data_IF_052772299085
#
_entry.id   IF_052772299085
#
_cell.length_a   1.000
_cell.length_b   1.000
_cell.length_c   1.000
_cell.angle_alpha   90.00
_cell.angle_beta   90.00
_cell.angle_gamma   90.00
#
_symmetry.space_group_name_H-M   'P 1'
#
loop_
_entity.id
_entity.type
_entity.pdbx_description
1 polymer ?
#
# COMPACT_ATOMS: atom_id res chain seq x y z
N UNK A 1 -24.56 -4.04 18.84
CA UNK A 1 -23.93 -3.19 17.58
C UNK A 1 -22.34 -3.24 17.22
N UNK A 2 -22.23 -4.25 17.04
CA UNK A 2 -20.93 -4.69 16.57
C UNK A 2 -20.89 -4.50 14.82
N UNK A 3 -21.73 -4.54 14.07
CA UNK A 3 -21.77 -4.52 12.92
C UNK A 3 -21.75 -3.64 12.03
N UNK A 4 -22.36 -2.33 12.84
CA UNK A 4 -22.50 -0.98 12.04
C UNK A 4 -20.91 -0.59 11.57
N UNK A 5 -20.14 -0.79 12.95
CA UNK A 5 -18.58 -0.32 12.76
C UNK A 5 -17.61 -1.03 11.47
N UNK A 6 -17.54 -2.06 11.40
CA UNK A 6 -17.30 -3.43 10.39
C UNK A 6 -17.73 -3.15 9.08
N UNK A 7 -19.11 -2.33 8.86
CA UNK A 7 -19.81 -1.99 7.91
C UNK A 7 -19.42 -0.86 6.84
N UNK A 8 -19.07 -0.05 8.13
CA UNK A 8 -18.64 1.71 7.38
C UNK A 8 -16.79 1.42 6.96
N UNK A 9 -16.34 0.71 7.68
CA UNK A 9 -15.25 0.07 7.28
C UNK A 9 -15.04 -0.41 6.08
N UNK A 10 -15.93 -1.39 5.52
CA UNK A 10 -16.09 -1.84 4.12
C UNK A 10 -16.27 -0.94 3.05
N UNK A 11 -17.40 -0.55 3.21
CA UNK A 11 -17.90 0.72 2.60
C UNK A 11 -16.94 1.94 2.25
N UNK A 12 -15.98 2.16 3.33
CA UNK A 12 -15.57 3.27 3.20
C UNK A 12 -13.92 3.02 2.23
N UNK A 13 -13.35 1.66 2.24
CA UNK A 13 -12.96 1.01 1.09
C UNK A 13 -13.37 0.74 -0.23
N UNK A 14 -14.91 0.63 -0.51
CA UNK A 14 -15.02 0.62 -1.96
C UNK A 14 -15.42 1.91 -2.25
N UNK A 15 -15.71 2.88 -1.16
CA UNK A 15 -16.13 4.56 -2.00
C UNK A 15 -14.39 5.02 -2.19
N UNK A 16 -13.67 4.11 -1.39
CA UNK A 16 -12.34 4.44 -1.50
C UNK A 16 -11.36 4.20 -3.01
N UNK A 17 -12.43 3.38 -3.75
CA UNK A 17 -12.34 2.94 -5.30
C UNK A 17 -11.32 1.27 -4.60
N UNK A 18 -10.88 0.61 -3.78
CA UNK A 18 -10.16 -0.62 -3.69
C UNK A 18 -11.19 -1.70 -4.10
N UNK A 19 -10.01 -2.13 -5.05
CA UNK A 19 -10.25 -3.47 -5.98
C UNK A 19 -11.23 -4.45 -4.80
N UNK A 20 -12.45 -4.56 -4.72
CA UNK A 20 -13.32 -5.39 -4.10
C UNK A 20 -13.25 -7.16 -4.34
N UNK A 21 -12.73 -7.32 -5.56
CA UNK A 21 -12.31 -9.02 -5.76
C UNK A 21 -11.44 -9.18 -6.30
N UNK A 22 -9.99 -8.49 -5.13
CA UNK A 22 -9.24 -8.68 -5.05
C UNK A 22 -8.55 -8.91 -3.65
N UNK A 23 -7.22 -9.36 -3.00
CA UNK A 23 -6.74 -9.25 -1.94
C UNK A 23 -6.16 -8.25 -1.43
N UNK A 24 -6.04 -7.23 -2.74
CA UNK A 24 -5.67 -6.38 -2.17
C UNK A 24 -6.32 -5.37 -1.51
N UNK A 25 -8.26 -5.67 -1.06
CA UNK A 25 -9.04 -5.30 -0.86
C UNK A 25 -8.85 -5.08 0.83
N UNK A 26 -8.33 -5.50 1.21
CA UNK A 26 -7.32 -5.73 2.48
C UNK A 26 -6.31 -5.04 3.17
N UNK A 27 -5.63 -4.01 2.12
CA UNK A 27 -4.44 -3.42 2.70
C UNK A 27 -4.25 -2.48 3.40
N UNK A 28 -3.78 -2.43 4.58
CA UNK A 28 -3.98 -1.18 5.48
C UNK A 28 -3.53 0.56 4.75
N UNK A 29 -3.97 1.50 5.42
CA UNK A 29 -3.17 2.97 4.18
C UNK A 29 -1.86 2.76 4.77
N UNK A 30 -1.31 3.52 3.90
CA UNK A 30 -0.09 4.23 4.61
C UNK A 30 0.12 4.94 5.78
N UNK A 31 0.98 4.47 6.63
CA UNK A 31 1.08 4.58 7.52
C UNK A 31 2.45 4.62 8.06
N UNK A 32 3.00 6.21 9.07
CA UNK A 32 4.54 5.65 9.57
C UNK A 32 4.26 4.69 10.73
N UNK A 33 5.85 4.23 10.98
CA UNK A 33 5.97 3.35 11.82
C UNK A 33 6.08 3.83 13.26
N UNK A 34 5.92 3.69 14.47
CA UNK A 34 6.09 4.25 15.96
C UNK A 34 7.07 5.20 15.90
N UNK A 35 8.53 4.55 15.17
CA UNK A 35 9.83 5.21 15.85
C UNK A 35 10.11 6.20 14.96
N UNK A 36 8.94 6.97 14.21
CA UNK A 36 8.86 8.46 13.09
C UNK A 36 8.38 9.49 13.43
N UNK A 37 7.65 9.58 15.16
CA UNK A 37 7.11 10.19 15.04
C UNK A 37 7.39 11.87 15.19
N UNK A 38 8.61 11.68 15.81
CA UNK A 38 9.00 13.10 15.83
C UNK A 38 9.47 13.48 14.54
N UNK A 39 9.76 12.93 13.44
CA UNK A 39 9.68 13.55 12.20
C UNK A 39 8.42 14.05 11.31
N UNK A 40 7.62 13.16 11.75
CA UNK A 40 6.26 13.04 11.47
C UNK A 40 5.40 14.52 12.13
N UNK A 41 6.02 14.49 13.65
CA UNK A 41 5.43 15.82 14.37
C UNK A 41 5.79 17.43 13.78
N UNK A 42 6.78 17.10 12.76
CA UNK A 42 7.36 18.36 12.78
C UNK A 42 7.05 18.62 11.29
N UNK A 43 6.61 18.00 10.37
CA UNK A 43 6.41 17.69 9.20
C UNK A 43 4.52 17.68 8.61
N UNK A 44 3.70 17.56 10.09
CA UNK A 44 2.15 17.84 9.75
C UNK A 44 1.63 19.02 9.82
N UNK A 45 2.29 20.08 10.68
CA UNK A 45 1.97 21.69 10.88
C UNK A 45 2.33 21.95 9.24
N UNK A 46 3.84 21.98 9.00
CA UNK A 46 4.40 22.02 7.35
C UNK A 46 3.57 22.16 6.22
N UNK A 47 2.71 20.68 5.93
CA UNK A 47 1.88 19.83 4.86
C UNK A 47 0.53 20.69 5.49
N UNK A 48 -0.02 20.70 6.16
CA UNK A 48 -1.42 21.51 7.23
C UNK A 48 -1.64 22.57 7.70
N UNK A 49 -1.14 23.47 7.42
CA UNK A 49 -0.89 24.69 8.59
C UNK A 49 -1.89 24.84 9.47
N UNK A 50 -3.31 25.22 8.58
CA UNK A 50 -4.51 25.16 9.13
C UNK A 50 -5.22 24.72 9.78
N UNK A 51 -4.55 23.50 9.79
CA UNK A 51 -5.48 22.04 10.64
C UNK A 51 -4.62 21.72 12.17
N UNK A 52 -3.32 22.04 11.69
CA UNK A 52 -2.46 22.12 12.96
C UNK A 52 -2.95 22.01 14.70
N UNK A 53 -3.70 23.27 14.59
CA UNK A 53 -4.46 23.46 16.00
C UNK A 53 -5.45 22.52 16.07
N UNK A 54 -5.99 21.76 15.85
CA UNK A 54 -7.02 20.90 15.85
C UNK A 54 -6.59 19.65 15.85
N UNK A 55 -6.72 18.99 17.24
CA UNK A 55 -5.33 18.20 17.80
C UNK A 55 -6.75 16.95 17.94
N UNK A 56 -7.71 16.87 17.21
CA UNK A 56 -8.45 15.54 17.37
C UNK A 56 -9.09 14.87 16.28
N UNK A 57 -8.09 15.83 15.18
CA UNK A 57 -7.76 14.91 13.72
C UNK A 57 -6.19 14.79 13.59
N UNK A 58 -5.31 15.16 14.71
CA UNK A 58 -3.88 14.59 14.44
C UNK A 58 -3.68 13.47 13.54
N UNK A 59 -4.08 12.03 14.38
CA UNK A 59 -4.37 10.97 13.78
C UNK A 59 -4.32 10.80 12.59
N UNK A 60 -5.17 11.49 12.18
CA UNK A 60 -5.87 11.59 10.58
C UNK A 60 -5.18 12.51 9.61
N UNK A 61 -4.13 13.60 9.92
CA UNK A 61 -3.21 13.90 9.49
C UNK A 61 -1.80 13.37 8.77
N UNK A 62 -1.53 12.58 9.89
CA UNK A 62 -0.43 11.59 10.29
C UNK A 62 -0.59 10.36 8.95
N UNK A 63 -1.79 10.05 9.06
CA UNK A 63 -2.48 9.26 7.74
C UNK A 63 -2.07 9.84 6.59
N UNK A 64 -2.75 11.13 6.54
CA UNK A 64 -3.27 11.70 4.95
C UNK A 64 -2.02 12.15 4.57
N UNK A 65 -0.77 12.53 5.43
CA UNK A 65 0.62 12.89 5.44
C UNK A 65 1.43 11.66 4.84
N UNK A 66 1.29 10.21 5.08
CA UNK A 66 1.16 8.75 4.76
C UNK A 66 1.39 8.60 3.55
N UNK A 67 -0.56 8.94 2.94
CA UNK A 67 -1.00 8.92 1.66
C UNK A 67 -0.20 9.76 1.21
N UNK A 68 -0.27 10.91 1.09
CA UNK A 68 0.39 11.93 0.12
C UNK A 68 2.27 11.04 -0.24
N UNK A 69 2.92 10.78 0.91
CA UNK A 69 4.14 10.68 0.35
C UNK A 69 4.17 9.56 -0.29
N UNK A 70 3.49 8.09 -0.19
CA UNK A 70 3.03 6.86 -0.76
C UNK A 70 2.48 7.04 -2.42
N UNK A 71 1.78 8.17 -2.18
CA UNK A 71 1.18 8.46 -4.17
C UNK A 71 2.06 9.54 -4.12
N UNK A 72 3.14 9.93 -3.99
CA UNK A 72 3.91 11.08 -4.63
C UNK A 72 3.62 11.23 -6.53
N UNK A 73 3.76 9.58 -6.73
CA UNK A 73 4.66 9.53 -7.91
C UNK A 73 2.95 9.67 -9.01
N UNK A 74 1.88 8.84 -8.76
CA UNK A 74 0.63 9.34 -8.89
C UNK A 74 0.28 10.08 -9.25
N UNK A 75 0.81 11.03 -8.13
CA UNK A 75 0.02 12.80 -7.89
C UNK A 75 0.38 13.25 -8.59
N UNK A 76 2.17 13.39 -8.81
CA UNK A 76 2.82 13.95 -9.93
C UNK A 76 2.47 13.63 -11.21
N UNK A 77 2.58 12.58 -11.73
CA UNK A 77 2.00 12.10 -13.12
C UNK A 77 0.86 13.14 -13.60
N UNK A 78 -0.34 12.96 -13.33
CA UNK A 78 -1.11 13.91 -14.00
C UNK A 78 -1.70 15.08 -13.64
N UNK A 79 -0.95 15.44 -12.45
CA UNK A 79 -1.06 17.00 -12.08
C UNK A 79 -0.44 18.08 -12.56
N UNK A 80 -1.13 19.04 -12.82
CA UNK A 80 -0.35 20.07 -13.60
C UNK A 80 0.32 21.08 -12.83
N UNK A 81 1.71 21.28 -13.24
CA UNK A 81 2.67 21.95 -12.31
C UNK A 81 2.17 23.13 -11.25
N UNK A 82 1.70 23.88 -11.92
CA UNK A 82 1.07 24.84 -11.27
C UNK A 82 -0.23 24.24 -9.92
N UNK A 83 -0.96 22.99 -9.68
CA UNK A 83 -1.42 22.46 -9.03
C UNK A 83 -1.23 23.09 -7.35
N UNK A 84 -2.20 23.16 -6.73
CA UNK A 84 -2.10 24.05 -5.32
C UNK A 84 -0.80 22.75 -4.09
N UNK A 85 -1.56 21.26 -4.63
CA UNK A 85 -1.04 20.48 -4.22
C UNK A 85 0.60 20.36 -4.34
N UNK A 86 0.90 20.44 -5.54
CA UNK A 86 2.39 20.34 -5.62
C UNK A 86 3.36 21.89 -5.12
N UNK A 87 2.74 22.53 -4.87
CA UNK A 87 2.94 23.99 -4.55
C UNK A 87 3.75 23.66 -2.69
N UNK A 88 3.29 22.64 -1.96
CA UNK A 88 3.30 22.26 -0.72
C UNK A 88 4.58 22.23 -0.51
N UNK A 89 5.32 22.10 1.01
CA UNK A 89 6.73 21.98 0.88
C UNK A 89 7.33 20.54 0.90
N UNK A 90 5.92 19.67 0.83
CA UNK A 90 6.03 17.78 0.73
C UNK A 90 6.51 17.73 -0.73
N UNK A 91 6.11 18.40 -1.79
CA UNK A 91 6.25 18.04 -3.21
C UNK A 91 7.48 18.98 -3.48
N UNK A 92 7.86 20.32 -3.16
CA UNK A 92 9.29 20.95 -3.62
C UNK A 92 10.78 20.93 -3.56
N UNK A 93 10.58 19.55 -2.06
CA UNK A 93 12.20 19.07 -1.65
C UNK A 93 12.10 17.76 -1.76
N UNK A 94 12.86 17.37 -2.51
CA UNK A 94 12.97 16.17 -3.26
C UNK A 94 13.71 15.13 -1.99
N UNK A 95 14.38 15.81 -1.16
CA UNK A 95 15.40 15.39 0.13
C UNK A 95 14.29 14.66 1.20
N UNK A 96 13.36 15.84 1.26
CA UNK A 96 12.16 15.40 2.18
C UNK A 96 11.52 14.71 1.87
N UNK A 97 10.81 14.50 1.39
CA UNK A 97 10.06 13.66 0.31
C UNK A 97 11.16 11.66 0.37
N UNK A 98 11.78 11.72 -0.01
CA UNK A 98 12.56 10.61 0.20
C UNK A 98 12.53 10.17 0.72
N UNK A 99 12.93 10.97 2.33
CA UNK A 99 13.02 10.51 3.57
C UNK A 99 11.81 9.70 4.36
N UNK A 100 10.84 10.22 3.78
CA UNK A 100 9.79 9.70 4.26
C UNK A 100 9.35 8.55 3.43
N UNK A 101 9.19 8.68 1.97
CA UNK A 101 9.20 7.31 0.88
C UNK A 101 9.94 5.90 2.30
N UNK A 102 11.10 6.50 2.15
CA UNK A 102 11.69 5.14 2.80
C UNK A 102 11.00 4.47 4.04
N UNK A 103 10.23 5.17 5.00
CA UNK A 103 10.05 4.65 6.16
C UNK A 103 8.41 4.28 5.78
N UNK A 104 7.55 4.51 5.02
CA UNK A 104 6.41 4.07 4.99
C UNK A 104 5.33 2.65 5.01
N UNK A 105 4.87 2.35 5.14
CA UNK A 105 4.27 1.15 5.73
C UNK A 105 3.44 0.52 5.02
N UNK A 106 2.86 -0.54 4.67
CA UNK A 106 0.91 -0.85 4.18
C UNK A 106 0.67 -2.11 4.59
N UNK A 107 1.94 -2.89 5.51
CA UNK A 107 1.58 -3.64 6.37
C UNK A 107 1.83 -3.57 8.12
N UNK A 108 1.44 -4.05 8.80
CA UNK A 108 1.87 -4.40 10.47
C UNK A 108 1.50 -5.66 10.92
N UNK A 109 2.44 -6.22 12.09
CA UNK A 109 2.11 -6.89 12.84
C UNK A 109 1.32 -6.74 13.68
N UNK A 110 1.60 -5.29 13.93
CA UNK A 110 0.32 -4.66 15.28
C UNK A 110 -0.94 -4.41 14.67
N UNK A 111 -1.35 -4.17 13.41
CA UNK A 111 -2.55 -3.63 13.44
C UNK A 111 -2.97 -4.81 12.36
N UNK A 112 -4.46 -4.95 12.34
CA UNK A 112 -5.07 -5.93 11.35
C UNK A 112 -6.18 -4.88 10.70
N UNK A 113 -6.43 -5.14 9.26
CA UNK A 113 -7.51 -4.76 8.82
C UNK A 113 -8.80 -5.16 9.08
N UNK A 114 -9.34 -4.19 9.06
CA UNK A 114 -10.90 -4.52 9.46
C UNK A 114 -12.24 -4.27 8.73
N UNK A 115 -13.07 -4.56 8.70
CA UNK A 115 -13.79 -4.88 7.46
C UNK A 115 -13.41 -5.69 6.33
N UNK A 116 -12.88 -6.46 6.17
CA UNK A 116 -12.84 -7.56 5.09
C UNK A 116 -14.03 -8.47 5.23
N UNK A 117 -14.91 -8.56 4.22
CA UNK A 117 -15.44 -9.87 4.40
C UNK A 117 -14.77 -10.86 3.62
N UNK A 118 -15.58 -12.09 4.21
CA UNK A 118 -14.55 -13.59 3.98
C UNK A 118 -14.33 -14.08 2.68
N UNK A 119 -15.07 -13.42 2.02
CA UNK A 119 -14.44 -13.76 0.46
C UNK A 119 -13.15 -13.33 -0.29
N UNK A 120 -13.11 -11.86 0.34
CA UNK A 120 -11.84 -11.05 0.30
C UNK A 120 -10.49 -12.29 0.74
N UNK A 121 -10.59 -13.13 1.60
CA UNK A 121 -10.00 -14.07 2.37
C UNK A 121 -9.41 -15.34 1.03
N UNK A 122 -11.01 -15.71 0.54
CA UNK A 122 -10.78 -16.64 -0.02
C UNK A 122 -9.93 -16.54 -1.59
N UNK A 123 -9.99 -14.99 -1.89
CA UNK A 123 -9.33 -14.81 -3.05
C UNK A 123 -7.77 -14.35 -3.00
N UNK A 124 -7.57 -14.22 -1.41
CA UNK A 124 -6.35 -14.31 -1.00
C UNK A 124 -5.93 -15.68 -1.18
N UNK A 125 -6.25 -16.65 -0.82
CA UNK A 125 -5.84 -18.21 -0.43
C UNK A 125 -5.70 -18.53 -1.79
N UNK A 126 -6.53 -18.26 -2.84
CA UNK A 126 -6.28 -18.64 -4.23
C UNK A 126 -4.82 -18.14 -5.02
N UNK A 127 -4.92 -16.65 -4.71
CA UNK A 127 -3.54 -16.12 -5.65
C UNK A 127 -1.94 -17.09 -4.71
N UNK A 128 -1.98 -16.89 -3.32
CA UNK A 128 -1.05 -17.75 -2.81
C UNK A 128 -1.30 -19.42 -3.18
N UNK A 129 -2.63 -20.10 -3.59
CA UNK A 129 -2.57 -21.28 -4.22
C UNK A 129 -1.75 -21.32 -5.76
N UNK A 130 -2.25 -20.63 -6.75
CA UNK A 130 -2.09 -20.21 -8.05
C UNK A 130 -0.51 -19.90 -8.05
N UNK A 131 0.09 -19.15 -7.22
CA UNK A 131 1.69 -18.92 -7.25
C UNK A 131 2.38 -19.91 -6.90
N UNK A 132 2.01 -20.84 -5.35
CA UNK A 132 2.54 -22.44 -5.28
C UNK A 132 2.27 -22.88 -6.45
N UNK A 133 1.61 -23.09 -7.25
CA UNK A 133 1.40 -23.83 -8.04
C UNK A 133 1.95 -23.81 -9.61
N UNK A 134 2.30 -22.12 -9.91
CA UNK A 134 3.18 -22.22 -11.09
C UNK A 134 5.02 -21.88 -10.52
N UNK A 135 5.50 -22.02 -8.70
CA UNK A 135 6.63 -22.23 -8.78
C UNK A 135 6.91 -23.87 -8.95
N UNK A 136 5.97 -24.89 -8.67
CA UNK A 136 6.18 -25.90 -8.64
C UNK A 136 6.07 -26.35 -10.09
N UNK A 137 5.45 -25.80 -11.33
CA UNK A 137 5.42 -26.30 -12.75
C UNK A 137 6.77 -25.64 -13.30
N UNK A 138 7.60 -24.22 -12.97
CA UNK A 138 8.72 -24.10 -13.19
C UNK A 138 10.15 -24.95 -13.13
N UNK A 139 9.83 -26.15 -12.47
CA UNK A 139 11.10 -27.50 -12.57
C UNK A 139 10.54 -28.48 -13.03
N UNK A 140 9.17 -28.54 -13.29
CA UNK A 140 8.94 -29.50 -14.01
C UNK A 140 9.48 -29.52 -15.96
N UNK A 141 9.11 -28.19 -16.04
CA UNK A 141 9.31 -27.33 -17.73
C UNK A 141 11.13 -27.85 -17.58
N UNK A 142 11.77 -27.74 -17.05
CA UNK A 142 13.22 -27.57 -16.65
C UNK A 142 13.46 -28.80 -16.79
N UNK A 143 12.67 -29.84 -15.99
CA UNK A 143 13.43 -31.00 -16.05
C UNK A 143 12.49 -32.02 -17.75
N UNK A 144 11.96 -31.79 -18.08
CA UNK A 144 11.52 -32.06 -20.01
C UNK A 144 12.80 -31.40 -20.54
N UNK A 145 13.38 -30.20 -20.49
CA UNK A 145 14.33 -29.56 -21.34
C UNK A 145 15.71 -30.39 -21.22
N UNK A 146 15.79 -31.01 -20.01
CA UNK A 146 17.28 -31.96 -19.76
C UNK A 146 17.01 -33.38 -20.43
N UNK A 147 15.94 -34.06 -20.20
CA UNK A 147 15.72 -35.25 -20.90
C UNK A 147 16.06 -35.29 -22.76
N UNK A 148 15.12 -34.00 -23.16
CA UNK A 148 15.31 -34.02 -24.88
C UNK A 148 16.56 -33.50 -24.80
N UNK A 149 17.88 -33.18 -24.59
CA UNK A 149 19.28 -32.90 -24.98
C UNK A 149 20.17 -33.85 -24.59
N UNK A 150 19.48 -35.29 -24.12
CA UNK A 150 20.55 -36.28 -24.19
C UNK A 150 20.21 -37.44 -25.41
N UNK A 151 19.61 -37.15 -26.68
CA UNK A 151 19.32 -38.62 -27.73
C UNK A 151 20.15 -37.96 -29.13
N UNK A 152 21.64 -37.10 -28.80
CA UNK A 152 22.33 -37.29 -30.24
C UNK A 152 23.52 -37.68 -30.30
N UNK A 153 24.19 -38.64 -31.04
CA UNK A 153 25.27 -38.70 -31.54
C UNK A 153 26.17 -40.27 -31.03
N UNK A 154 25.37 -41.15 -31.09
CA UNK A 154 26.10 -42.18 -31.43
C UNK A 154 26.84 -42.48 -32.84
N UNK A 155 27.54 -42.77 -33.59
CA UNK A 155 28.24 -42.88 -34.45
C UNK A 155 29.83 -42.93 -34.94
#
# INVERSE_FOLDING_TARGET
MQYEKTGDQFIGRDVAGLPLNQSAFSVLPPHFPNNHVAAVEVAVPLVFPSLNSVTSISGVLRHCLASLVFHDDYLVAPLPPTHALLSRALFRSSTFLTDFISHIQTTSSARQPTGILPYVEIYRQLDEACVALQALQRPLETMDTCEYGQKDYVC
#
